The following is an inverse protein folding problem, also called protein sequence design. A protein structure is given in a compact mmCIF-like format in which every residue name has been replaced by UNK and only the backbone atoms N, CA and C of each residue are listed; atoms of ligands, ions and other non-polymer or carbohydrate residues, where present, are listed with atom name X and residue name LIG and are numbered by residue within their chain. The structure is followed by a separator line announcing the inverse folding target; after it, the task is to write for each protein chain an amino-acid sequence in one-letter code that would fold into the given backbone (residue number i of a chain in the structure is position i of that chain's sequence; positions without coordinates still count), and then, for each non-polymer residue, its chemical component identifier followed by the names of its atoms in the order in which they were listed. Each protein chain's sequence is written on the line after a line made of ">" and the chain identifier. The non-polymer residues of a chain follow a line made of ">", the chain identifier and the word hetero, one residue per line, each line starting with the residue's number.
data_IF_711353473927
#
_entry.id   IF_711353473927
#
_cell.length_a   1.000
_cell.length_b   1.000
_cell.length_c   1.000
_cell.angle_alpha   90.00
_cell.angle_beta   90.00
_cell.angle_gamma   90.00
#
_symmetry.space_group_name_H-M   'P 1'
#
loop_
_entity.id
_entity.type
_entity.pdbx_description
1 polymer ?
#
# COMPACT_ATOMS: atom_id res chain seq x y z
N UNK A 1 11.34 1.43 33.13
CA UNK A 1 10.92 1.34 31.68
C UNK A 1 9.49 2.00 31.67
N UNK A 2 9.64 3.61 31.17
CA UNK A 2 8.70 4.48 31.07
C UNK A 2 7.72 3.61 30.49
N UNK A 3 6.19 4.09 31.39
CA UNK A 3 5.06 3.48 30.69
C UNK A 3 4.68 4.05 29.42
N UNK A 4 4.94 5.78 29.36
CA UNK A 4 4.36 6.75 28.36
C UNK A 4 5.35 6.30 26.97
N UNK A 5 6.10 5.67 26.69
CA UNK A 5 7.22 5.47 25.84
C UNK A 5 6.72 4.00 25.24
N UNK A 6 6.36 3.03 25.69
CA UNK A 6 6.27 2.02 25.44
C UNK A 6 4.74 2.00 24.94
N UNK A 7 3.57 2.65 24.96
CA UNK A 7 2.32 2.72 24.60
C UNK A 7 2.55 4.15 23.53
N UNK A 8 3.48 4.71 23.25
CA UNK A 8 3.84 5.63 21.89
C UNK A 8 3.82 4.92 20.32
N UNK A 9 4.76 3.86 21.14
CA UNK A 9 5.23 3.13 20.34
C UNK A 9 4.52 2.09 19.50
N UNK A 10 3.65 1.42 20.37
CA UNK A 10 2.02 0.68 19.82
C UNK A 10 1.50 1.73 19.28
N UNK A 11 1.23 2.46 19.79
CA UNK A 11 -0.06 3.20 18.88
C UNK A 11 0.59 3.70 17.21
N UNK A 12 1.74 4.05 17.26
CA UNK A 12 2.55 4.12 16.12
C UNK A 12 2.51 2.98 15.17
N UNK A 13 3.01 1.97 15.47
CA UNK A 13 3.12 0.45 15.15
C UNK A 13 1.51 -0.07 14.48
N UNK A 14 0.57 0.54 14.94
CA UNK A 14 -1.12 0.44 14.28
C UNK A 14 -1.51 1.57 13.84
N UNK A 15 -1.22 2.18 13.86
CA UNK A 15 -1.42 3.15 12.72
C UNK A 15 -0.66 3.59 11.32
N UNK A 16 0.66 2.51 11.29
CA UNK A 16 1.53 2.32 10.16
C UNK A 16 0.82 0.91 9.85
N UNK A 17 0.33 0.23 10.69
CA UNK A 17 0.15 -0.92 9.89
C UNK A 17 -1.34 -0.83 9.34
N UNK A 18 -2.42 -0.43 9.72
CA UNK A 18 -3.73 1.10 9.44
C UNK A 18 -3.45 1.06 8.34
N UNK A 19 -2.22 1.89 8.08
CA UNK A 19 -1.57 2.57 6.34
C UNK A 19 -1.44 1.24 5.61
N UNK A 20 -0.79 0.82 5.68
CA UNK A 20 -0.84 -0.07 4.78
C UNK A 20 -1.65 -0.98 4.34
N UNK A 21 -3.19 -1.70 5.34
CA UNK A 21 -4.10 -2.40 4.96
C UNK A 21 -4.99 -1.35 4.00
N UNK A 22 -5.41 -0.31 3.97
CA UNK A 22 -5.81 1.02 3.02
C UNK A 22 -5.09 0.57 1.92
N UNK A 23 -3.52 0.71 1.85
CA UNK A 23 -3.20 0.87 0.71
C UNK A 23 -3.42 -0.64 0.06
N UNK A 24 -3.19 -1.95 0.76
CA UNK A 24 -3.42 -3.03 0.10
C UNK A 24 -4.93 -3.30 -0.20
N UNK A 25 -6.18 -2.91 0.03
CA UNK A 25 -7.30 -2.60 -0.25
C UNK A 25 -7.72 -1.56 -1.66
N UNK A 26 -6.89 -0.83 -1.36
CA UNK A 26 -6.32 0.39 -2.92
C UNK A 26 -6.47 -0.88 -3.85
N UNK A 27 -5.10 -1.69 -3.44
CA UNK A 27 -4.48 -1.97 -4.87
C UNK A 27 -5.67 -3.89 -5.06
N UNK A 28 -5.96 -4.35 -4.22
CA UNK A 28 -7.46 -5.37 -4.88
C UNK A 28 -8.46 -4.55 -5.51
N UNK A 29 -9.18 -3.01 -4.79
CA UNK A 29 -10.16 -2.55 -6.16
C UNK A 29 -9.63 -2.92 -6.96
N UNK A 30 -8.25 -1.62 -7.48
CA UNK A 30 -7.78 -2.27 -9.05
C UNK A 30 -7.10 -3.24 -9.59
N UNK A 31 -7.20 -4.13 -8.63
CA UNK A 31 -7.14 -5.66 -9.35
C UNK A 31 -8.66 -6.42 -10.11
N UNK A 32 -9.63 -6.11 -8.83
CA UNK A 32 -11.03 -6.76 -8.88
C UNK A 32 -11.24 -5.75 -10.59
N UNK A 33 -11.07 -4.46 -10.68
CA UNK A 33 -11.73 -3.46 -11.51
C UNK A 33 -10.76 -3.26 -13.05
N UNK A 34 -9.43 -3.94 -12.79
CA UNK A 34 -8.55 -4.55 -14.12
C UNK A 34 -8.65 -5.48 -14.74
N UNK A 35 -9.52 -6.65 -14.30
CA UNK A 35 -9.92 -8.04 -14.94
C UNK A 35 -9.03 -8.61 -15.83
N UNK A 36 -7.69 -8.53 -15.20
CA UNK A 36 -6.54 -8.74 -15.74
C UNK A 36 -5.73 -9.80 -14.76
N UNK A 37 -5.54 -11.19 -14.94
CA UNK A 37 -4.58 -11.72 -14.30
C UNK A 37 -3.49 -11.58 -13.49
N UNK A 38 -2.82 -11.67 -12.42
CA UNK A 38 -1.78 -11.18 -11.56
C UNK A 38 -0.57 -11.65 -12.90
N UNK A 39 -0.71 -12.51 -13.66
CA UNK A 39 0.87 -12.77 -14.79
C UNK A 39 0.35 -11.48 -15.74
N UNK A 40 -0.76 -10.93 -16.12
CA UNK A 40 -0.99 -10.44 -16.87
C UNK A 40 -0.66 -8.41 -16.35
N UNK A 41 -0.28 -8.42 -15.33
CA UNK A 41 -0.14 -7.27 -14.26
C UNK A 41 1.07 -7.28 -14.59
N UNK A 42 2.06 -8.46 -14.50
CA UNK A 42 3.34 -8.63 -14.45
C UNK A 42 3.97 -8.27 -15.93
N UNK A 43 3.33 -8.64 -16.63
CA UNK A 43 3.87 -8.19 -17.93
C UNK A 43 4.19 -6.97 -18.10
N UNK A 44 3.33 -5.92 -17.55
CA UNK A 44 3.37 -4.58 -18.00
C UNK A 44 4.30 -3.57 -16.85
N UNK A 45 5.31 -4.20 -15.60
CA UNK A 45 5.96 -3.65 -14.84
C UNK A 45 7.18 -4.49 -14.61
N UNK A 46 7.94 -4.24 -13.92
CA UNK A 46 9.09 -4.67 -13.58
C UNK A 46 9.11 -5.64 -12.39
N UNK A 47 7.75 -5.88 -11.78
CA UNK A 47 7.26 -6.84 -10.81
C UNK A 47 6.99 -8.13 -10.94
N UNK A 48 7.19 -9.26 -10.26
CA UNK A 48 6.77 -10.32 -9.96
C UNK A 48 5.61 -10.44 -10.02
N UNK A 49 4.26 -11.47 -10.58
CA UNK A 49 3.15 -11.70 -9.94
C UNK A 49 2.87 -11.63 -8.43
N UNK A 50 4.00 -12.71 -7.92
CA UNK A 50 4.10 -12.76 -6.50
C UNK A 50 3.80 -11.54 -5.21
N UNK A 51 4.91 -10.39 -6.12
CA UNK A 51 5.22 -9.68 -5.44
C UNK A 51 3.91 -8.19 -5.74
N UNK A 52 3.63 -8.40 -6.37
CA UNK A 52 2.17 -7.88 -6.82
C UNK A 52 0.58 -8.11 -5.78
N UNK A 53 0.86 -9.86 -5.64
CA UNK A 53 -0.24 -10.31 -4.62
C UNK A 53 0.27 -9.77 -3.39
N UNK A 54 1.44 -10.14 -3.02
CA UNK A 54 2.03 -9.50 -1.70
C UNK A 54 1.85 -8.11 -1.48
N UNK A 55 1.94 -7.45 -2.36
CA UNK A 55 1.29 -5.74 -1.81
C UNK A 55 -0.43 -5.95 -1.81
N UNK A 56 -0.91 -6.84 -2.03
CA UNK A 56 -1.99 -6.89 -1.86
C UNK A 56 -2.80 -7.44 -0.72
N UNK A 57 -1.75 -8.14 -0.38
CA UNK A 57 -1.91 -8.55 1.10
C UNK A 57 -1.43 -7.87 2.55
N UNK A 58 -0.98 -6.49 2.09
CA UNK A 58 -0.78 -5.72 3.52
C UNK A 58 0.94 -5.81 3.49
N UNK A 59 1.90 -5.64 2.84
CA UNK A 59 3.05 -5.24 2.93
C UNK A 59 3.69 -3.70 2.39
N UNK A 60 4.18 -3.07 3.23
CA UNK A 60 4.90 -2.72 3.23
C UNK A 60 5.51 -2.02 1.70
N UNK A 61 5.44 -0.72 0.99
CA UNK A 61 6.10 -0.25 -0.25
C UNK A 61 6.81 0.09 -0.33
N UNK A 62 7.73 0.62 -1.30
CA UNK A 62 8.96 1.36 -1.29
C UNK A 62 7.78 2.59 -2.87
N UNK A 63 8.74 3.78 -2.56
CA UNK A 63 8.05 4.50 -4.05
C UNK A 63 8.21 3.92 -5.41
N UNK A 64 9.23 3.48 -5.44
CA UNK A 64 9.67 3.29 -7.26
C UNK A 64 8.52 1.82 -7.18
N UNK A 65 8.39 1.28 -6.13
CA UNK A 65 7.34 0.32 -6.43
C UNK A 65 5.94 0.61 -6.83
N UNK A 66 5.30 1.60 -6.34
CA UNK A 66 4.11 2.57 -6.41
C UNK A 66 3.97 2.61 -7.97
N UNK A 67 5.35 3.24 -8.69
CA UNK A 67 5.63 3.13 -10.21
C UNK A 67 5.01 2.00 -10.82
N UNK A 68 6.15 1.35 -10.35
CA UNK A 68 5.59 -0.49 -11.17
C UNK A 68 4.22 -0.76 -10.70
N UNK A 69 3.80 -0.32 -10.12
CA UNK A 69 2.25 -0.81 -9.82
C UNK A 69 1.30 -0.32 -10.84
N UNK A 70 1.76 1.18 -10.38
CA UNK A 70 0.63 2.17 -11.47
C UNK A 70 0.92 1.86 -12.84
N UNK A 71 2.04 1.41 -13.44
CA UNK A 71 2.32 0.62 -14.60
C UNK A 71 1.31 -0.25 -15.28
N UNK A 72 1.87 -1.46 -13.97
CA UNK A 72 0.80 -2.34 -14.07
C UNK A 72 -0.84 -2.35 -14.19
N UNK A 73 -1.44 -1.34 -13.49
CA UNK A 73 -2.91 -1.00 -13.36
C UNK A 73 -2.93 -0.39 -14.41
N UNK A 74 -2.43 0.13 -15.19
CA UNK A 74 -2.28 1.42 -16.21
C UNK A 74 -2.91 2.79 -15.38
N UNK A 75 -2.64 3.07 -14.55
CA UNK A 75 -3.43 4.68 -13.71
C UNK A 75 -2.11 5.40 -13.18
N UNK A 76 -2.67 6.85 -12.64
CA UNK A 76 -2.02 7.40 -12.63
C UNK A 76 -1.60 7.19 -10.62
N UNK A 77 -0.44 7.11 -10.72
CA UNK A 77 0.72 6.96 -8.99
C UNK A 77 -0.86 7.73 -7.72
N UNK A 78 -1.01 8.34 -8.20
CA UNK A 78 -2.38 9.39 -7.25
C UNK A 78 -3.33 8.36 -7.33
N UNK A 79 -3.62 7.60 -7.80
CA UNK A 79 -5.31 6.47 -7.49
C UNK A 79 -4.44 5.62 -6.69
N UNK A 80 -3.44 5.16 -6.37
CA UNK A 80 -3.25 4.24 -5.72
C UNK A 80 -2.82 4.80 -4.13
N UNK A 81 -2.75 6.48 -4.15
CA UNK A 81 -2.39 7.03 -3.11
C UNK A 81 -3.22 7.75 -2.23
N UNK A 82 -4.13 7.32 -3.34
CA UNK A 82 -5.74 8.07 -2.78
C UNK A 82 -6.70 7.21 -1.55
N UNK A 83 -6.38 7.12 -0.64
CA UNK A 83 -6.62 6.44 0.87
C UNK A 83 -6.63 7.12 2.06
N UNK A 84 -7.71 6.76 2.65
CA UNK A 84 -8.71 7.56 3.68
C UNK A 84 -7.68 7.67 4.85
N UNK A 85 -6.47 8.46 4.96
CA UNK A 85 -5.72 8.65 5.86
C UNK A 85 -5.85 10.10 6.75
N UNK A 86 -5.67 10.62 7.63
CA UNK A 86 -5.61 11.63 8.60
C UNK A 86 -4.56 11.93 9.19
N UNK A 87 -3.35 13.05 9.04
CA UNK A 87 -2.57 13.27 9.28
C UNK A 87 -3.19 14.34 10.66
N UNK A 88 -2.47 14.43 11.81
CA UNK A 88 -2.85 15.01 13.07
C UNK A 88 -1.72 15.77 12.95
N UNK A 89 -1.60 16.86 12.69
CA UNK A 89 -0.31 18.56 12.50
C UNK A 89 0.09 18.95 13.62
N UNK A 90 -0.81 18.64 14.97
CA UNK A 90 -0.74 19.04 16.31
C UNK A 90 0.02 18.61 17.15
N UNK A 91 0.57 17.80 16.91
CA UNK A 91 1.78 16.66 17.58
C UNK A 91 3.05 15.76 16.66
N UNK A 92 3.88 16.61 16.30
CA UNK A 92 4.85 16.02 15.06
C UNK A 92 5.67 14.93 15.55
#
# INVERSE_FOLDING_TARGET
>A
MNFNSTYQIFKELAEKEKLIKQLAEKLKELKVSSGLSYRQLAQRCSLDHADIKKYENGVDVRFTTIIELAKAYGVHPMEILEIDYEINFENP
#
